data_IF_175034552472
#
_entry.id   IF_175034552472
#
_cell.length_a   1.000
_cell.length_b   1.000
_cell.length_c   1.000
_cell.angle_alpha   90.00
_cell.angle_beta   90.00
_cell.angle_gamma   90.00
#
_symmetry.space_group_name_H-M   'P 1'
#
loop_
_entity.id
_entity.type
_entity.pdbx_description
1 polymer ?
#
# COMPACT_ATOMS: atom_id res chain seq x y z
N UNK A 1 28.69 -8.62 -14.57
CA UNK A 1 28.47 -7.60 -15.14
C UNK A 1 27.82 -8.23 -16.26
N UNK A 2 26.52 -7.45 -16.93
CA UNK A 2 25.60 -7.88 -18.04
C UNK A 2 26.50 -7.48 -18.96
N UNK A 3 26.15 -7.42 -20.36
CA UNK A 3 26.78 -7.39 -21.51
C UNK A 3 26.53 -5.87 -21.84
N UNK A 4 27.16 -4.80 -22.41
CA UNK A 4 26.51 -4.06 -22.69
C UNK A 4 27.40 -2.75 -21.42
N UNK A 5 27.71 -1.65 -21.47
CA UNK A 5 28.27 -0.90 -20.44
C UNK A 5 27.08 0.20 -20.08
N UNK A 6 25.76 -0.43 -19.92
CA UNK A 6 24.87 0.59 -19.46
C UNK A 6 24.84 0.62 -17.73
N UNK A 7 24.86 1.77 -17.73
CA UNK A 7 24.51 2.05 -16.02
C UNK A 7 23.28 1.70 -15.95
N UNK A 8 22.72 0.88 -14.74
CA UNK A 8 21.14 1.03 -14.83
C UNK A 8 20.81 2.43 -13.92
N UNK A 9 19.71 2.83 -14.23
CA UNK A 9 19.23 3.99 -13.17
C UNK A 9 19.67 3.36 -11.37
N UNK A 10 19.90 4.26 -10.66
CA UNK A 10 20.18 4.06 -9.76
C UNK A 10 18.48 3.00 -8.88
N UNK A 11 17.89 4.25 -9.20
CA UNK A 11 16.45 3.86 -8.51
C UNK A 11 16.31 1.90 -9.38
N UNK A 12 16.50 1.61 -10.07
CA UNK A 12 16.21 0.00 -10.84
C UNK A 12 16.61 -1.26 -9.76
N UNK A 13 17.13 -0.89 -8.02
CA UNK A 13 17.62 -2.00 -7.63
C UNK A 13 16.92 -2.31 -6.62
N UNK A 14 16.20 -1.00 -6.12
CA UNK A 14 15.05 -0.82 -5.11
C UNK A 14 14.23 -1.37 -5.54
N UNK A 15 13.71 -2.54 -6.83
CA UNK A 15 12.48 -3.48 -6.72
C UNK A 15 13.13 -4.62 -7.68
N UNK A 16 13.03 -5.81 -7.24
CA UNK A 16 12.76 -6.76 -7.56
C UNK A 16 12.58 -6.86 -9.28
N UNK A 17 13.38 -7.60 -10.11
CA UNK A 17 12.44 -7.69 -11.75
C UNK A 17 11.34 -8.51 -11.66
N UNK A 18 11.24 -9.64 -10.80
CA UNK A 18 9.47 -10.30 -10.78
C UNK A 18 8.43 -9.57 -10.97
N UNK A 19 8.63 -8.24 -10.17
CA UNK A 19 7.80 -6.66 -9.84
C UNK A 19 7.57 -6.66 -10.99
N UNK A 20 8.15 -5.62 -12.10
CA UNK A 20 8.22 -5.53 -13.48
C UNK A 20 7.37 -6.54 -14.28
N UNK A 21 8.01 -8.02 -14.66
CA UNK A 21 7.32 -8.84 -14.81
C UNK A 21 6.17 -9.20 -14.54
N UNK A 22 5.52 -8.93 -13.54
CA UNK A 22 4.40 -8.87 -13.36
C UNK A 22 2.79 -7.68 -13.76
N UNK A 23 3.64 -6.67 -13.41
CA UNK A 23 2.92 -5.68 -14.22
C UNK A 23 2.48 -5.90 -15.03
N UNK A 24 3.65 -6.29 -16.01
CA UNK A 24 4.05 -6.17 -17.63
C UNK A 24 2.90 -7.40 -18.08
N UNK A 25 2.74 -8.41 -17.31
CA UNK A 25 1.55 -9.57 -17.55
C UNK A 25 0.26 -9.03 -17.23
N UNK A 26 -0.05 -8.45 -16.72
CA UNK A 26 -0.78 -7.83 -16.03
C UNK A 26 -1.61 -6.85 -17.30
N UNK A 27 -0.74 -6.00 -17.71
CA UNK A 27 -1.37 -5.56 -18.60
C UNK A 27 -1.52 -6.10 -19.89
N UNK A 28 -0.16 -6.63 -20.39
CA UNK A 28 -0.71 -7.77 -21.55
C UNK A 28 -1.98 -8.76 -21.40
N UNK A 29 -2.28 -9.18 -20.20
CA UNK A 29 -3.50 -9.68 -20.22
C UNK A 29 -4.90 -8.98 -20.13
N UNK A 30 -4.52 -7.68 -20.38
CA UNK A 30 -5.59 -6.05 -19.93
C UNK A 30 -6.69 -6.57 -18.83
N UNK A 31 -5.73 -6.66 -17.56
CA UNK A 31 -6.61 -7.08 -16.42
C UNK A 31 -6.64 -5.45 -16.03
N UNK A 32 -7.59 -5.31 -15.37
CA UNK A 32 -8.46 -3.76 -14.51
C UNK A 32 -7.74 -4.15 -13.16
N UNK A 33 -6.45 -3.06 -12.54
CA UNK A 33 -5.92 -3.03 -11.51
C UNK A 33 -5.68 -2.05 -11.29
N UNK A 34 -5.32 -1.69 -9.63
CA UNK A 34 -5.09 -0.28 -9.05
C UNK A 34 -3.42 -0.82 -8.12
N UNK A 35 -2.47 -0.03 -8.32
CA UNK A 35 -1.04 -0.16 -7.77
C UNK A 35 -1.04 0.36 -6.80
N UNK A 36 -0.91 0.24 -5.24
CA UNK A 36 -0.86 1.11 -3.85
C UNK A 36 0.60 0.93 -3.88
N UNK A 37 1.79 1.67 -3.91
CA UNK A 37 2.84 1.30 -2.88
C UNK A 37 3.24 1.62 -2.04
N UNK A 38 3.65 0.78 -0.77
CA UNK A 38 3.81 1.39 0.55
C UNK A 38 5.00 1.10 1.55
N UNK A 39 5.17 2.03 2.10
CA UNK A 39 6.63 2.27 2.75
C UNK A 39 6.82 2.66 3.84
N UNK A 40 7.10 2.19 5.06
CA UNK A 40 7.43 3.17 6.05
C UNK A 40 8.86 3.87 5.82
N UNK A 41 9.68 3.68 5.05
CA UNK A 41 10.85 4.55 4.82
C UNK A 41 10.79 5.38 4.23
N UNK A 42 11.81 6.07 3.99
CA UNK A 42 11.90 7.66 3.19
C UNK A 42 12.32 6.56 1.66
N UNK A 43 12.05 5.61 0.83
CA UNK A 43 12.47 4.80 -0.16
C UNK A 43 11.66 5.39 -1.22
N UNK A 44 9.97 5.68 -0.83
CA UNK A 44 9.13 5.82 -2.16
C UNK A 44 9.62 6.95 -3.07
N UNK A 45 10.63 7.83 -2.91
CA UNK A 45 11.20 8.13 -4.64
C UNK A 45 11.51 7.34 -5.05
N UNK A 46 12.43 6.72 -4.20
CA UNK A 46 13.37 5.43 -5.35
C UNK A 46 12.49 4.68 -6.19
N UNK A 47 11.14 4.46 -5.28
CA UNK A 47 10.47 3.44 -6.03
C UNK A 47 9.90 3.78 -6.93
N UNK A 48 9.45 5.15 -6.59
CA UNK A 48 8.75 5.92 -7.72
C UNK A 48 9.25 6.00 -9.29
N UNK A 49 10.61 6.59 -8.62
CA UNK A 49 11.54 6.93 -10.32
C UNK A 49 11.91 5.10 -10.54
N UNK A 50 11.85 4.27 -9.86
CA UNK A 50 11.77 3.27 -10.99
C UNK A 50 10.88 2.77 -11.61
N UNK A 51 9.70 2.83 -10.96
CA UNK A 51 8.39 2.53 -11.78
C UNK A 51 8.14 3.33 -13.05
N UNK A 52 8.37 4.62 -12.82
CA UNK A 52 8.72 5.92 -13.77
C UNK A 52 9.68 5.59 -14.83
N UNK A 53 10.50 5.19 -14.43
CA UNK A 53 11.33 4.13 -16.02
C UNK A 53 11.19 3.43 -16.51
N UNK A 54 10.27 2.16 -15.96
CA UNK A 54 9.29 1.29 -16.40
C UNK A 54 8.30 1.70 -17.40
N UNK A 55 7.35 2.36 -16.54
CA UNK A 55 6.56 3.21 -17.01
C UNK A 55 6.38 4.03 -18.46
N UNK A 56 7.85 4.67 -18.81
CA UNK A 56 8.42 5.21 -20.16
C UNK A 56 8.98 4.73 -21.15
N UNK A 57 8.99 3.06 -20.72
CA UNK A 57 10.10 2.22 -21.72
C UNK A 57 11.23 2.35 -21.54
N UNK A 58 11.60 2.66 -20.48
CA UNK A 58 13.62 3.13 -20.84
C UNK A 58 13.73 2.00 -19.49
N UNK A 59 13.74 1.18 -19.01
CA UNK A 59 13.52 -0.29 -18.16
C UNK A 59 14.63 -0.89 -19.09
N UNK A 60 15.71 -1.36 -19.09
CA UNK A 60 16.60 -2.34 -19.79
C UNK A 60 15.67 -3.65 -20.21
N UNK A 61 15.09 -4.06 -18.99
CA UNK A 61 14.36 -5.64 -19.72
C UNK A 61 12.90 -5.44 -20.53
N UNK A 62 12.91 -4.31 -20.20
CA UNK A 62 11.29 -4.14 -21.17
C UNK A 62 11.41 -2.86 -21.86
N UNK A 63 12.67 -2.72 -22.95
CA UNK A 63 12.63 -1.56 -23.42
C UNK A 63 11.10 -1.36 -24.99
N UNK A 64 10.26 -0.40 -24.27
CA UNK A 64 8.92 -0.29 -25.34
C UNK A 64 7.68 -0.49 -24.71
N UNK A 65 7.97 -0.55 -23.43
CA UNK A 65 6.93 -1.33 -22.03
C UNK A 65 6.54 0.33 -22.01
N UNK A 66 5.00 0.89 -22.34
CA UNK A 66 4.70 2.24 -21.68
C UNK A 66 3.56 2.49 -21.36
N UNK A 67 3.26 2.82 -20.22
CA UNK A 67 2.22 2.94 -19.67
C UNK A 67 1.58 4.39 -18.62
N UNK A 68 1.70 5.48 -19.40
CA UNK A 68 1.10 6.71 -18.36
C UNK A 68 0.14 6.97 -17.54
N UNK A 69 -0.43 5.43 -17.15
CA UNK A 69 -1.28 5.03 -15.67
C UNK A 69 -0.71 4.71 -14.68
N UNK A 70 0.72 4.16 -15.19
CA UNK A 70 1.67 3.75 -14.16
C UNK A 70 2.54 4.61 -13.90
N UNK A 71 2.71 6.09 -13.63
CA UNK A 71 3.65 6.72 -13.40
C UNK A 71 3.18 7.26 -12.25
N UNK A 72 4.39 7.53 -11.46
CA UNK A 72 3.38 7.95 -10.51
C UNK A 72 4.72 9.64 -10.50
N UNK A 73 3.53 10.64 -9.41
CA UNK A 73 4.02 11.99 -9.59
C UNK A 73 4.08 12.30 -7.69
N UNK A 74 4.36 13.59 -7.64
CA UNK A 74 3.95 13.81 -6.38
C UNK A 74 2.08 14.21 -5.71
N UNK A 75 1.71 14.31 -7.22
CA UNK A 75 0.28 14.36 -6.89
C UNK A 75 -0.51 13.12 -6.23
N UNK A 76 0.02 11.71 -6.38
CA UNK A 76 -0.47 10.55 -6.35
C UNK A 76 0.79 10.11 -5.49
N UNK A 77 1.36 10.80 -4.97
CA UNK A 77 1.86 10.63 -3.44
C UNK A 77 1.61 11.14 -2.18
N UNK A 78 1.56 9.86 -1.27
CA UNK A 78 0.87 10.89 0.06
C UNK A 78 1.87 10.30 1.48
N UNK A 79 1.56 11.13 2.49
CA UNK A 79 2.14 10.94 3.77
C UNK A 79 0.52 10.03 4.89
N UNK A 80 1.19 8.72 4.82
CA UNK A 80 0.34 8.74 5.83
C UNK A 80 -0.08 8.93 7.21
N UNK A 81 -1.22 8.76 7.73
CA UNK A 81 -1.22 9.36 9.41
C UNK A 81 -2.28 8.66 10.05
N UNK A 82 -1.93 8.11 10.76
CA UNK A 82 -3.15 7.76 11.83
C UNK A 82 -3.21 8.72 13.20
N UNK A 83 -4.09 8.81 13.02
CA UNK A 83 -4.95 9.87 14.54
C UNK A 83 -5.69 9.60 15.56
N UNK A 84 -6.48 9.59 16.77
CA UNK A 84 -7.57 9.68 17.76
C UNK A 84 -8.31 10.73 16.80
N UNK A 85 -9.54 10.21 16.65
CA UNK A 85 -10.82 10.93 16.46
C UNK A 85 -11.01 11.86 17.46
N UNK A 86 -11.05 12.99 17.67
CA UNK A 86 -12.10 14.34 18.55
C UNK A 86 -13.34 13.76 18.20
N UNK A 87 -14.33 12.83 19.39
CA UNK A 87 -15.37 13.02 19.42
C UNK A 87 -16.25 12.13 20.19
N UNK A 88 -17.50 12.20 20.79
CA UNK A 88 -17.90 11.41 22.14
C UNK A 88 -17.69 10.06 22.10
N UNK A 89 -16.24 9.38 22.77
CA UNK A 89 -16.10 7.98 22.85
C UNK A 89 -14.81 7.80 22.83
N UNK A 90 -13.91 7.74 23.72
CA UNK A 90 -12.41 6.67 24.00
C UNK A 90 -12.63 5.81 22.74
N UNK A 91 -11.26 5.74 22.49
CA UNK A 91 -10.81 4.56 21.12
C UNK A 91 -11.16 4.82 19.51
N UNK A 92 -11.37 5.75 19.12
CA UNK A 92 -11.84 5.67 18.02
C UNK A 92 -10.32 6.39 17.12
N UNK A 93 -10.28 5.59 16.36
CA UNK A 93 -8.69 5.88 15.25
C UNK A 93 -9.14 6.22 13.88
N UNK A 94 -8.42 7.39 13.25
CA UNK A 94 -8.49 7.33 11.88
C UNK A 94 -7.52 7.23 11.05
N UNK A 95 -7.58 6.87 9.83
CA UNK A 95 -6.57 7.13 9.08
C UNK A 95 -6.73 8.26 8.01
N UNK A 96 -5.25 9.19 7.83
CA UNK A 96 -4.96 9.98 6.76
C UNK A 96 -4.27 10.10 5.63
N UNK A 97 -4.43 10.77 4.53
CA UNK A 97 -3.88 11.07 3.81
C UNK A 97 -3.71 12.48 3.60
N UNK A 98 -2.01 12.85 4.01
CA UNK A 98 -1.74 14.25 3.81
C UNK A 98 -1.27 14.04 2.71
N UNK A 99 -0.83 15.83 1.85
CA UNK A 99 0.20 15.97 0.76
C UNK A 99 1.33 15.61 1.17
N UNK A 100 2.12 15.09 -0.60
CA UNK A 100 3.44 14.16 -0.34
C UNK A 100 4.18 16.06 0.10
N UNK A 101 5.21 15.26 0.96
CA UNK A 101 6.59 15.96 0.76
C UNK A 101 7.88 15.13 1.77
N UNK A 102 8.95 15.75 0.51
CA UNK A 102 10.30 15.00 0.50
C UNK A 102 10.69 15.41 2.20
N UNK A 103 10.28 16.49 2.78
CA UNK A 103 10.83 16.63 4.27
C UNK A 103 9.95 16.08 5.55
N UNK A 104 10.27 15.43 5.83
CA UNK A 104 9.87 14.99 7.40
C UNK A 104 9.47 15.98 8.38
N UNK A 105 8.24 16.69 7.87
CA UNK A 105 8.00 17.87 8.87
C UNK A 105 6.90 17.37 9.79
N UNK A 106 7.08 16.39 10.54
CA UNK A 106 6.19 15.63 11.55
C UNK A 106 5.70 17.21 12.32
N UNK A 107 6.38 18.46 12.22
CA UNK A 107 5.50 19.96 13.01
C UNK A 107 4.85 20.08 11.51
N UNK A 108 4.33 19.86 10.78
CA UNK A 108 3.85 21.14 9.77
C UNK A 108 2.12 19.39 10.15
N UNK A 109 1.82 19.64 11.47
CA UNK A 109 0.52 18.38 11.35
C UNK A 109 -0.65 19.66 11.19
N UNK A 110 -0.21 20.26 10.39
CA UNK A 110 -2.04 21.46 10.27
C UNK A 110 -2.77 20.63 9.54
N UNK A 111 -3.68 21.09 9.73
CA UNK A 111 -4.96 20.22 9.33
C UNK A 111 -5.54 20.94 7.57
N UNK A 112 -4.05 21.70 7.35
CA UNK A 112 -3.98 22.40 5.68
C UNK A 112 -3.64 21.64 4.97
N UNK A 113 -3.02 20.07 5.43
CA UNK A 113 -1.92 19.21 4.27
C UNK A 113 -3.08 18.14 4.44
N UNK A 114 -3.94 17.92 4.76
CA UNK A 114 -5.24 16.56 5.02
C UNK A 114 -5.82 16.94 3.40
N UNK A 115 -5.33 15.72 2.98
CA UNK A 115 -6.02 15.02 1.23
C UNK A 115 -7.48 14.52 1.45
N UNK A 116 -7.55 13.32 2.20
CA UNK A 116 -8.58 12.70 2.61
C UNK A 116 -8.29 12.29 4.26
N UNK A 117 -9.39 12.32 5.11
CA UNK A 117 -9.39 11.67 5.95
C UNK A 117 -10.58 10.97 6.32
N UNK A 118 -10.29 9.64 7.06
CA UNK A 118 -10.94 8.08 7.74
C UNK A 118 -11.24 7.37 6.16
N UNK A 119 -11.41 5.85 6.21
CA UNK A 119 -11.68 4.97 5.03
C UNK A 119 -12.05 5.77 3.69
N UNK A 120 -13.78 6.29 3.72
CA UNK A 120 -14.13 6.34 2.84
C UNK A 120 -13.51 7.28 1.49
N UNK A 121 -13.23 8.41 2.24
CA UNK A 121 -12.30 9.32 1.58
C UNK A 121 -11.19 9.03 0.64
N UNK A 122 -10.33 8.45 1.86
CA UNK A 122 -9.17 7.37 1.53
C UNK A 122 -9.20 6.41 0.14
N UNK A 123 -10.08 5.47 0.16
CA UNK A 123 -10.60 4.60 -0.57
C UNK A 123 -10.94 4.99 -2.25
N UNK A 124 -12.18 6.12 -1.88
CA UNK A 124 -12.25 7.04 -3.28
C UNK A 124 -11.03 7.53 -4.19
N UNK A 125 -10.05 7.82 -3.30
CA UNK A 125 -8.58 8.21 -3.84
C UNK A 125 -8.46 7.11 -4.49
N UNK A 126 -7.80 5.89 -3.74
CA UNK A 126 -6.93 4.51 -4.50
C UNK A 126 -8.13 4.17 -5.44
N UNK A 127 -8.61 4.13 -5.17
CA UNK A 127 -9.75 3.36 -5.87
C UNK A 127 -10.39 4.24 -7.34
N UNK A 128 -9.97 5.41 -7.50
CA UNK A 128 -9.62 6.07 -8.57
C UNK A 128 -8.57 6.41 -9.42
N UNK A 129 -7.36 6.03 -8.80
CA UNK A 129 -6.15 6.22 -9.31
C UNK A 129 -5.54 4.98 -10.07
N UNK A 130 -5.03 5.24 -10.95
CA UNK A 130 -4.39 3.68 -11.49
C UNK A 130 -2.80 3.38 -10.70
N UNK A 131 -2.49 4.18 -10.11
CA UNK A 131 -1.05 4.30 -9.39
C UNK A 131 -1.34 5.32 -8.18
N UNK A 132 -0.86 4.81 -6.91
CA UNK A 132 -0.73 5.56 -5.59
C UNK A 132 1.00 5.38 -5.10
N UNK A 133 1.30 5.69 -4.34
CA UNK A 133 2.23 6.02 -3.35
C UNK A 133 2.15 6.47 -2.04
N UNK A 134 2.04 6.01 -0.70
CA UNK A 134 2.32 6.08 0.53
C UNK A 134 3.17 5.81 1.39
N UNK A 135 3.74 6.86 1.89
CA UNK A 135 4.76 6.33 3.16
C UNK A 135 3.99 6.80 4.58
N UNK A 136 3.39 5.14 4.97
CA UNK A 136 2.95 5.21 5.92
C UNK A 136 3.25 5.41 7.74
N UNK A 137 2.44 5.72 8.27
CA UNK A 137 2.94 6.33 9.63
C UNK A 137 3.75 5.62 10.53
N UNK A 138 5.34 5.21 10.42
CA UNK A 138 6.16 4.05 11.16
C UNK A 138 6.08 4.47 12.57
N UNK A 139 6.21 5.90 12.80
CA UNK A 139 6.60 6.38 13.93
C UNK A 139 5.02 5.69 15.06
N UNK A 140 3.53 5.99 14.32
CA UNK A 140 2.75 5.27 15.29
C UNK A 140 3.02 4.20 15.16
N UNK A 141 2.89 3.39 14.33
CA UNK A 141 3.26 1.80 14.49
C UNK A 141 4.37 1.49 15.80
N UNK A 142 5.75 2.29 15.65
CA UNK A 142 6.29 1.59 17.01
C UNK A 142 5.93 1.74 18.30
N UNK A 143 5.56 3.12 18.16
CA UNK A 143 4.74 3.57 19.60
C UNK A 143 3.83 2.70 20.17
N UNK A 144 3.00 2.02 19.19
CA UNK A 144 2.41 1.28 19.39
C UNK A 144 2.84 -0.32 19.39
N UNK A 145 4.07 -0.40 19.94
CA UNK A 145 4.53 -2.11 19.95
C UNK A 145 4.29 -2.59 18.90
N UNK A 146 4.23 -2.22 17.62
CA UNK A 146 4.41 -2.97 16.21
C UNK A 146 3.22 -3.43 16.16
N UNK A 147 1.86 -3.50 16.94
CA UNK A 147 0.10 -3.89 16.83
C UNK A 147 -0.43 -3.81 15.68
N UNK A 148 -0.55 -4.61 14.75
CA UNK A 148 -1.16 -5.04 13.84
C UNK A 148 -2.04 -3.82 13.62
N UNK A 149 -3.15 -3.18 14.61
CA UNK A 149 -3.88 -2.34 14.34
C UNK A 149 -3.66 -0.66 13.84
N UNK A 150 -2.11 -0.52 14.28
CA UNK A 150 -1.57 0.45 13.85
C UNK A 150 -0.45 0.44 12.82
N UNK A 151 -0.64 -0.48 11.55
CA UNK A 151 0.09 -0.45 11.21
C UNK A 151 -0.61 0.27 9.36
N UNK A 152 0.29 -0.79 8.59
CA UNK A 152 -0.13 -0.15 7.40
C UNK A 152 -1.43 -0.92 6.59
N UNK A 153 -2.86 -0.15 6.36
CA UNK A 153 -4.20 -0.14 6.26
C UNK A 153 -4.28 -1.04 5.00
N UNK A 154 -4.91 -2.62 5.28
CA UNK A 154 -5.41 -2.80 4.28
C UNK A 154 -7.05 -3.08 4.34
N UNK A 155 -7.86 -2.79 2.76
CA UNK A 155 -9.37 -2.74 3.12
C UNK A 155 -10.01 -3.78 2.58
N UNK A 156 -10.33 -4.58 3.26
CA UNK A 156 -11.59 -5.62 2.90
C UNK A 156 -13.07 -5.65 2.98
N UNK A 157 -13.70 -6.13 2.36
CA UNK A 157 -15.66 -5.85 2.45
C UNK A 157 -15.58 -6.97 3.24
N UNK A 158 -16.81 -7.05 3.93
CA UNK A 158 -17.74 -7.77 3.85
C UNK A 158 -18.43 -8.62 2.65
N UNK A 159 -18.28 -9.50 2.87
CA UNK A 159 -19.27 -10.68 1.63
C UNK A 159 -20.22 -10.65 2.55
N UNK A 160 -21.34 -9.59 1.92
CA UNK A 160 -23.02 -9.75 2.10
C UNK A 160 -23.43 -11.19 2.21
N UNK A 161 -24.22 -11.65 3.28
CA UNK A 161 -24.64 -13.10 3.41
C UNK A 161 -25.90 -13.05 2.24
N UNK A 162 -26.25 -11.83 1.19
CA UNK A 162 -27.00 -12.14 0.40
C UNK A 162 -26.37 -12.35 -1.18
N UNK A 163 -24.78 -12.16 -1.42
CA UNK A 163 -24.02 -12.63 -2.62
C UNK A 163 -24.16 -11.49 -3.21
N UNK A 164 -24.00 -10.11 -2.96
CA UNK A 164 -24.00 -9.33 -3.36
C UNK A 164 -22.36 -8.54 -3.40
N UNK A 165 -21.48 -8.78 -3.66
CA UNK A 165 -20.63 -7.88 -3.53
C UNK A 165 -20.50 -6.53 -4.53
N UNK A 166 -20.91 -5.55 -4.00
CA UNK A 166 -21.31 -3.75 -4.46
C UNK A 166 -19.77 -3.66 -5.28
N UNK A 167 -18.50 -3.89 -4.40
CA UNK A 167 -17.68 -3.40 -4.61
C UNK A 167 -16.70 -4.24 -5.81
N UNK A 168 -16.19 -4.08 -6.61
CA UNK A 168 -15.77 -4.90 -7.91
C UNK A 168 -14.06 -5.05 -7.73
N UNK A 169 -13.77 -4.13 -6.28
CA UNK A 169 -12.38 -4.70 -6.29
C UNK A 169 -11.77 -5.14 -5.08
N UNK A 170 -11.11 -5.99 -5.12
CA UNK A 170 -10.15 -6.71 -4.37
C UNK A 170 -9.15 -6.45 -3.83
N UNK A 171 -8.66 -6.43 -2.60
CA UNK A 171 -7.12 -5.61 -2.73
C UNK A 171 -6.32 -7.17 -1.80
N UNK A 172 -5.27 -6.92 -2.49
CA UNK A 172 -4.17 -7.79 -2.06
C UNK A 172 -2.89 -7.17 -1.46
N UNK A 173 -2.30 -7.88 -0.67
CA UNK A 173 -1.28 -6.81 0.27
C UNK A 173 0.25 -7.51 -0.01
N UNK A 174 0.69 -7.42 -0.04
CA UNK A 174 2.30 -8.27 -0.23
C UNK A 174 3.27 -7.50 0.74
N UNK A 175 3.38 -7.89 1.74
CA UNK A 175 4.75 -7.63 2.31
C UNK A 175 5.52 -8.23 3.21
N UNK A 176 6.91 -8.53 3.34
CA UNK A 176 7.69 -9.73 4.27
C UNK A 176 7.36 -9.70 5.44
N UNK A 177 6.91 -8.35 6.17
CA UNK A 177 6.68 -7.97 7.29
C UNK A 177 5.34 -8.27 7.89
N UNK A 178 4.25 -9.20 6.56
CA UNK A 178 3.43 -9.51 7.17
C UNK A 178 3.81 -10.85 8.39
N UNK A 179 3.61 -11.18 9.60
CA UNK A 179 3.62 -11.91 10.40
C UNK A 179 2.42 -12.87 11.04
N UNK A 180 2.06 -14.29 10.76
CA UNK A 180 1.28 -14.98 11.63
C UNK A 180 1.31 -14.52 13.49
N UNK A 181 1.07 -13.70 13.70
CA UNK A 181 1.51 -12.89 15.38
C UNK A 181 0.35 -12.27 15.47
N UNK A 182 -0.56 -12.08 16.54
CA UNK A 182 -1.93 -11.21 16.96
C UNK A 182 -1.17 -9.36 17.43
N UNK A 183 -0.40 -10.03 17.68
CA UNK A 183 0.43 -8.67 18.59
C UNK A 183 2.23 -7.86 17.80
N UNK A 184 2.08 -8.56 16.40
CA UNK A 184 3.09 -8.11 15.94
C UNK A 184 2.62 -8.45 14.31
N UNK A 185 2.34 -7.63 13.62
CA UNK A 185 2.30 -7.65 12.06
C UNK A 185 2.13 -6.29 11.24
N UNK A 186 2.78 -6.19 10.19
CA UNK A 186 2.52 -4.35 9.20
C UNK A 186 1.44 -3.83 9.08
N UNK A 187 0.29 -5.17 8.55
CA UNK A 187 -0.81 -5.48 7.91
C UNK A 187 -2.14 -4.50 9.17
N UNK A 188 -2.94 -3.61 8.93
CA UNK A 188 -3.89 -2.80 9.47
C UNK A 188 -5.00 -3.54 8.52
N UNK A 189 -5.93 -4.70 9.11
CA UNK A 189 -6.63 -4.81 8.15
C UNK A 189 -8.10 -4.04 8.73
N UNK A 190 -8.38 -3.50 7.50
CA UNK A 190 -9.99 -2.85 7.80
C UNK A 190 -11.43 -3.53 7.24
N UNK A 191 -11.90 -3.73 8.19
CA UNK A 191 -13.53 -4.32 7.65
C UNK A 191 -14.23 -3.24 7.37
N UNK A 192 -15.16 -3.12 6.44
CA UNK A 192 -16.47 -2.63 5.98
C UNK A 192 -17.72 -2.90 6.68
N UNK A 193 -17.94 -2.11 7.68
CA UNK A 193 -18.78 -2.53 8.63
C UNK A 193 -20.29 -1.58 8.29
N UNK A 194 -20.46 -0.98 7.38
CA UNK A 194 -22.07 0.07 6.83
C UNK A 194 -21.11 0.69 5.66
N UNK A 195 -21.83 0.05 4.44
CA UNK A 195 -21.24 0.78 3.58
C UNK A 195 -21.98 2.16 2.70
N UNK A 196 -23.49 2.25 3.51
CA UNK A 196 -23.69 3.75 3.44
C UNK A 196 -23.29 4.83 4.11
N UNK A 197 -23.01 4.34 5.24
CA UNK A 197 -21.95 5.59 6.17
C UNK A 197 -20.19 5.13 5.84
N UNK A 198 -19.91 4.50 4.75
CA UNK A 198 -18.32 4.54 4.34
C UNK A 198 -17.31 4.07 5.98
N UNK A 199 -18.29 3.51 6.45
CA UNK A 199 -17.10 3.08 8.58
C UNK A 199 -16.83 1.97 7.84
N UNK A 200 -15.82 2.12 8.45
CA UNK A 200 -14.75 0.73 8.67
C UNK A 200 -13.89 0.54 10.56
N UNK A 201 -13.91 -0.68 10.70
CA UNK A 201 -13.06 -0.99 11.88
C UNK A 201 -11.75 -1.60 11.43
N UNK A 202 -10.38 -1.49 12.45
CA UNK A 202 -9.73 -2.65 12.55
C UNK A 202 -10.23 -3.53 13.03
N UNK A 203 -9.73 -4.74 12.21
CA UNK A 203 -9.34 -5.87 13.27
C UNK A 203 -8.70 -5.94 14.18
N UNK A 204 -9.10 -6.70 15.00
CA UNK A 204 -8.31 -7.23 16.13
C UNK A 204 -7.45 -7.95 15.44
N UNK A 205 -5.88 -8.51 15.99
CA UNK A 205 -4.81 -8.88 16.17
C UNK A 205 -5.19 -10.54 15.72
N UNK A 206 -5.83 -11.44 16.64
CA UNK A 206 -6.45 -12.51 16.36
C UNK A 206 -7.52 -12.51 15.35
N UNK A 207 -8.56 -11.10 15.32
CA UNK A 207 -9.24 -11.59 13.73
C UNK A 207 -8.18 -10.94 12.35
N UNK A 208 -7.01 -10.35 12.60
CA UNK A 208 -6.27 -10.53 11.17
C UNK A 208 -5.88 -11.94 11.44
N UNK A 209 -5.22 -12.93 11.97
CA UNK A 209 -4.50 -14.09 12.00
C UNK A 209 -5.33 -14.91 11.15
N UNK A 210 -6.69 -15.09 11.17
CA UNK A 210 -7.98 -15.46 10.39
C UNK A 210 -8.22 -15.23 9.14
N UNK A 211 -7.44 -14.00 8.72
CA UNK A 211 -7.43 -13.64 7.33
C UNK A 211 -6.50 -13.78 6.24
N UNK A 212 -4.98 -14.58 7.45
CA UNK A 212 -3.70 -14.97 6.61
C UNK A 212 -4.42 -16.20 5.62
N UNK A 213 -3.95 -16.11 4.56
CA UNK A 213 -3.89 -16.63 2.70
C UNK A 213 -5.07 -16.74 2.29
N UNK A 214 -6.17 -15.74 2.54
CA UNK A 214 -7.39 -14.69 1.80
C UNK A 214 -6.67 -13.80 1.28
N UNK A 215 -6.47 -12.83 1.97
CA UNK A 215 -6.26 -11.34 1.43
C UNK A 215 -4.84 -11.05 1.99
N UNK A 216 -4.42 -11.63 3.10
CA UNK A 216 -2.88 -11.35 3.48
C UNK A 216 -2.05 -12.70 3.75
N UNK A 217 -1.05 -12.74 2.41
CA UNK A 217 0.09 -13.59 1.78
C UNK A 217 1.04 -13.11 2.29
N UNK A 218 1.43 -13.98 3.17
CA UNK A 218 3.32 -14.27 4.19
C UNK A 218 3.76 -14.46 2.93
N UNK A 219 4.92 -13.90 2.31
CA UNK A 219 5.94 -14.72 1.41
C UNK A 219 7.11 -15.46 2.14
N UNK A 220 6.92 -16.36 1.98
CA UNK A 220 8.48 -17.32 2.55
C UNK A 220 9.85 -16.83 1.91
N UNK A 221 9.99 -16.03 2.40
CA UNK A 221 11.27 -15.99 2.06
C UNK A 221 12.87 -16.76 2.06
N UNK A 222 12.19 -17.50 2.89
CA UNK A 222 13.59 -18.74 3.06
C UNK A 222 13.54 -19.67 2.44
N UNK A 223 12.42 -20.50 2.35
CA UNK A 223 12.31 -21.48 1.29
C UNK A 223 12.80 -21.52 0.02
N UNK A 224 12.41 -20.42 -0.61
CA UNK A 224 13.24 -20.55 -2.19
C UNK A 224 15.01 -20.57 -1.79
N UNK A 225 15.22 -20.16 -0.52
CA UNK A 225 16.80 -19.93 -0.68
C UNK A 225 17.39 -21.23 -0.19
N UNK A 226 16.59 -22.17 0.25
CA UNK A 226 17.08 -23.23 1.42
C UNK A 226 16.44 -24.35 0.22
N UNK A 227 15.81 -24.56 -0.15
CA UNK A 227 15.83 -25.12 -1.46
C UNK A 227 16.46 -25.86 -2.40
N UNK A 228 17.70 -24.99 -2.73
CA UNK A 228 18.96 -25.23 -3.39
C UNK A 228 19.21 -26.49 -3.34
#
# INVERSE_FOLDING_TARGET
KAPGGHVYPHALHHMLPAFFHTLHELKEARRSFGLVLRTFGSDLPDIAEALNVFARGEHPLYPDFRDESLLITPENMFKGRWRAKMGDGDDQIEYQLLKWSEEDDETSSSDYNIVASGDAELLNIIEHCSVVGIQDHYDYWDKNDNAPWAGKPVWTHRTSASGGNTRNCHHIFFDDNIHNDATDSIAAVRVEEDEAKGTYKSLSGEEILEMQGLHLIKVNTVAPVMEK
#
